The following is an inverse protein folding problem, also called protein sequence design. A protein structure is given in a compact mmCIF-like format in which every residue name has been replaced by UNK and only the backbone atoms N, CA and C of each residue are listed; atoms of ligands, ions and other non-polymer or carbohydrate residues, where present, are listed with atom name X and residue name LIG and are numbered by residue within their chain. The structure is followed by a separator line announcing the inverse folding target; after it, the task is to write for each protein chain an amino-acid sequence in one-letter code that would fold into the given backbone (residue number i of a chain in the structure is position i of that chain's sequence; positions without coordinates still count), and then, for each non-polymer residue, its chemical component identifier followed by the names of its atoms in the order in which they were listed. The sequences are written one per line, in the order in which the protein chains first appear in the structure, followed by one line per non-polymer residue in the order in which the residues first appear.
data_IF_009146689827
#
_entry.id   IF_009146689827
#
_cell.length_a   1.000
_cell.length_b   1.000
_cell.length_c   1.000
_cell.angle_alpha   90.00
_cell.angle_beta   90.00
_cell.angle_gamma   90.00
#
_symmetry.space_group_name_H-M   'P 1'
#
loop_
_entity.id
_entity.type
_entity.pdbx_description
1 polymer ?
#
# COMPACT_ATOMS: atom_id res chain seq x y z
N UNK A 1 20.21 3.05 -23.79
CA UNK A 1 18.35 2.84 -23.81
C UNK A 1 18.12 2.20 -22.42
N UNK A 2 17.63 3.43 -21.12
CA UNK A 2 17.02 2.47 -19.90
C UNK A 2 16.17 2.30 -20.51
N UNK A 3 15.26 1.00 -20.79
CA UNK A 3 14.32 0.43 -20.38
C UNK A 3 13.99 0.40 -19.13
N UNK A 4 12.83 1.54 -18.76
CA UNK A 4 12.11 1.80 -17.52
C UNK A 4 10.96 0.64 -17.99
N UNK A 5 11.37 -0.36 -17.01
CA UNK A 5 10.72 -1.57 -16.55
C UNK A 5 9.34 -0.23 -15.81
N UNK A 6 8.43 0.18 -16.25
CA UNK A 6 7.72 0.54 -15.40
C UNK A 6 6.79 -0.53 -14.35
N UNK A 7 7.85 -0.95 -13.45
CA UNK A 7 7.30 -2.02 -13.13
C UNK A 7 6.87 -1.36 -11.84
N UNK A 8 5.73 -0.24 -11.20
CA UNK A 8 5.18 -0.01 -10.58
C UNK A 8 4.05 -1.50 -10.59
N UNK A 9 4.71 -2.40 -9.82
CA UNK A 9 4.06 -3.87 -9.28
C UNK A 9 4.25 -4.65 -10.33
N UNK A 10 4.94 -5.81 -9.43
CA UNK A 10 4.53 -6.94 -10.32
C UNK A 10 3.00 -7.76 -10.68
N UNK A 11 2.60 -7.71 -11.98
CA UNK A 11 1.46 -8.24 -11.60
C UNK A 11 0.82 -9.13 -10.95
N UNK A 12 -0.30 -8.84 -10.12
CA UNK A 12 -0.97 -9.66 -9.50
C UNK A 12 -1.24 -11.22 -9.75
N UNK A 13 -1.17 -12.26 -9.36
CA UNK A 13 -2.25 -13.25 -9.99
C UNK A 13 -3.93 -13.14 -9.47
N UNK A 14 -4.20 -12.19 -8.97
CA UNK A 14 -5.70 -12.21 -8.84
C UNK A 14 -6.07 -11.01 -9.84
N UNK A 15 -7.06 -11.36 -10.73
CA UNK A 15 -7.51 -10.42 -11.99
C UNK A 15 -7.96 -9.34 -11.53
N UNK A 16 -7.27 -8.18 -11.88
CA UNK A 16 -8.02 -7.04 -11.82
C UNK A 16 -9.78 -6.74 -12.28
N UNK A 17 -10.59 -6.37 -11.79
CA UNK A 17 -11.92 -6.68 -12.52
C UNK A 17 -12.20 -4.75 -13.11
N UNK A 18 -11.34 -4.03 -13.11
CA UNK A 18 -11.45 -2.76 -13.43
C UNK A 18 -10.70 -1.70 -13.01
N UNK A 19 -10.55 -0.47 -14.29
CA UNK A 19 -9.45 0.81 -13.67
C UNK A 19 -10.53 1.80 -13.10
N UNK A 20 -10.50 2.25 -11.67
CA UNK A 20 -11.37 3.14 -11.56
C UNK A 20 -10.46 4.34 -11.60
N UNK A 21 -11.12 5.35 -11.65
CA UNK A 21 -10.46 6.61 -12.14
C UNK A 21 -9.58 7.28 -10.47
N UNK A 22 -10.01 6.82 -9.26
CA UNK A 22 -9.94 7.03 -8.10
C UNK A 22 -10.63 6.19 -7.39
N UNK A 23 -9.93 6.09 -6.11
CA UNK A 23 -10.59 5.57 -4.61
C UNK A 23 -11.73 5.55 -4.75
N UNK A 24 -12.43 7.19 -4.33
CA UNK A 24 -14.02 7.19 -4.96
C UNK A 24 -15.23 6.05 -5.60
N UNK A 25 -14.16 6.20 -7.09
CA UNK A 25 -15.16 5.60 -7.97
C UNK A 25 -15.13 4.10 -7.40
N UNK A 26 -13.45 3.47 -7.08
CA UNK A 26 -13.53 2.19 -6.71
C UNK A 26 -14.41 1.81 -5.56
N UNK A 27 -14.86 2.93 -4.51
CA UNK A 27 -15.23 2.22 -3.08
C UNK A 27 -16.85 1.99 -3.79
N UNK A 28 -17.01 2.62 -4.75
CA UNK A 28 -18.62 2.31 -4.83
C UNK A 28 -18.62 0.44 -5.92
N UNK A 29 -17.56 0.15 -6.09
CA UNK A 29 -17.59 -1.14 -6.25
C UNK A 29 -17.49 -1.98 -5.38
N UNK A 30 -17.10 -1.73 -4.05
CA UNK A 30 -16.40 -2.59 -2.65
C UNK A 30 -18.31 -2.73 -1.93
N UNK A 31 -17.96 -3.68 -1.49
CA UNK A 31 -18.90 -4.82 -0.58
C UNK A 31 -18.60 -4.05 1.25
N UNK A 32 -17.70 -3.37 1.22
CA UNK A 32 -16.98 -2.62 2.42
C UNK A 32 -16.83 -0.82 2.69
N UNK A 33 -17.02 -0.72 3.66
CA UNK A 33 -16.52 0.95 3.75
C UNK A 33 -14.75 1.16 3.89
N UNK A 34 -14.40 1.66 2.57
CA UNK A 34 -12.96 2.08 2.43
C UNK A 34 -12.15 2.58 2.82
N UNK A 35 -11.16 2.65 3.37
CA UNK A 35 -10.31 3.59 4.13
C UNK A 35 -9.11 4.00 3.13
N UNK A 36 -8.30 4.54 3.69
CA UNK A 36 -7.41 5.35 2.51
C UNK A 36 -6.64 5.66 4.05
N UNK A 37 -4.95 6.08 3.65
CA UNK A 37 -4.22 6.87 4.27
C UNK A 37 -4.23 8.32 4.30
N UNK A 38 -4.19 8.84 5.73
CA UNK A 38 -4.46 10.11 5.37
C UNK A 38 -3.26 11.34 5.65
N UNK A 39 -1.98 10.65 5.36
CA UNK A 39 -0.84 10.95 5.68
C UNK A 39 -0.04 10.01 4.49
N UNK A 40 1.13 10.83 3.68
CA UNK A 40 1.96 10.14 3.14
C UNK A 40 3.28 10.31 3.25
N UNK A 41 4.59 9.88 3.26
CA UNK A 41 5.92 10.21 2.89
C UNK A 41 5.60 10.84 2.19
N UNK A 42 6.96 12.07 2.50
CA UNK A 42 7.32 13.56 1.84
C UNK A 42 7.47 13.03 0.44
N UNK A 43 6.24 14.22 0.02
CA UNK A 43 6.92 14.15 -1.91
C UNK A 43 5.96 12.80 -2.61
N UNK A 44 5.34 12.10 -1.71
CA UNK A 44 4.57 10.43 -2.25
C UNK A 44 2.92 11.49 -2.56
N UNK A 45 2.36 10.64 -3.69
CA UNK A 45 1.16 11.10 -4.33
C UNK A 45 0.60 10.36 -4.95
N UNK A 46 -1.19 10.18 -4.85
CA UNK A 46 -1.79 9.36 -5.53
C UNK A 46 -1.14 9.18 -7.05
N UNK A 47 -1.01 7.61 -7.40
CA UNK A 47 -0.70 7.04 -8.55
C UNK A 47 -1.84 6.14 -9.14
N UNK A 48 -2.46 5.14 -8.97
CA UNK A 48 -3.42 4.08 -9.29
C UNK A 48 -4.69 3.74 -8.03
N UNK A 49 -5.28 3.33 -8.77
CA UNK A 49 -6.20 2.18 -7.65
C UNK A 49 -6.76 1.26 -8.31
N UNK A 50 -6.67 0.13 -7.82
CA UNK A 50 -6.99 -1.73 -8.67
C UNK A 50 -7.84 -2.09 -7.77
N UNK A 51 -9.52 -2.42 -8.26
CA UNK A 51 -9.71 -3.72 -7.29
C UNK A 51 -9.87 -5.01 -8.04
N UNK A 52 -9.95 -6.41 -7.21
CA UNK A 52 -9.82 -7.55 -7.57
C UNK A 52 -10.52 -8.13 -7.22
N UNK A 53 -10.84 -9.30 -7.97
CA UNK A 53 -11.94 -10.25 -8.19
C UNK A 53 -12.28 -11.40 -6.69
N UNK A 54 -11.00 -11.05 -5.55
CA UNK A 54 -11.23 -11.33 -3.93
C UNK A 54 -10.82 -10.50 -3.25
N UNK A 55 -12.03 -9.44 -3.87
CA UNK A 55 -12.51 -8.09 -2.65
C UNK A 55 -10.91 -7.55 -1.98
N UNK A 56 -9.91 -7.85 -2.88
CA UNK A 56 -8.61 -6.72 -2.49
C UNK A 56 -8.88 -5.53 -3.12
N UNK A 57 -9.03 -4.46 -2.74
CA UNK A 57 -8.18 -2.91 -2.85
C UNK A 57 -7.16 -2.39 -2.54
N UNK A 58 -6.67 -1.94 -3.51
CA UNK A 58 -5.13 -1.28 -3.80
C UNK A 58 -5.03 0.07 -3.96
N UNK A 59 -4.66 1.13 -3.25
CA UNK A 59 -4.04 2.02 -3.67
C UNK A 59 -2.72 2.34 -3.55
N UNK A 60 -1.87 2.91 -4.64
CA UNK A 60 -0.79 2.77 -4.94
C UNK A 60 -0.20 4.57 -4.96
N UNK A 61 0.52 4.61 -4.21
CA UNK A 61 1.16 5.93 -4.38
C UNK A 61 3.15 5.88 -4.59
N UNK A 62 3.30 7.30 -4.81
CA UNK A 62 4.62 7.24 -5.28
C UNK A 62 5.22 8.38 -5.38
N UNK A 63 6.31 8.44 -5.19
CA UNK A 63 7.25 9.75 -5.44
C UNK A 63 7.65 9.96 -6.91
N UNK A 64 6.97 10.82 -7.42
CA UNK A 64 7.57 11.48 -8.85
C UNK A 64 8.39 11.80 -9.55
N UNK A 65 9.63 10.95 -10.34
CA UNK A 65 10.62 11.37 -10.98
C UNK A 65 11.88 11.36 -9.84
N UNK A 66 11.83 10.34 -8.71
CA UNK A 66 12.89 9.75 -8.17
C UNK A 66 12.36 8.19 -8.09
N UNK A 67 13.67 7.96 -8.62
CA UNK A 67 14.41 6.02 -8.39
C UNK A 67 15.29 6.03 -7.69
N UNK A 68 14.95 4.57 -7.57
CA UNK A 68 16.12 4.40 -6.33
C UNK A 68 16.58 2.75 -6.75
N UNK A 69 17.94 2.71 -6.51
CA UNK A 69 18.38 1.17 -7.41
C UNK A 69 18.61 0.40 -6.09
N UNK A 70 17.68 -0.97 -6.14
CA UNK A 70 18.16 -2.11 -5.40
C UNK A 70 19.24 -2.81 -5.27
N UNK A 71 19.71 -3.69 -4.62
CA UNK A 71 20.95 -4.44 -4.95
C UNK A 71 21.13 -5.07 -6.13
N UNK A 72 19.89 -5.45 -6.75
CA UNK A 72 19.92 -5.83 -7.79
C UNK A 72 20.62 -5.55 -9.13
N UNK A 73 20.70 -4.03 -8.74
CA UNK A 73 20.83 -2.98 -9.74
C UNK A 73 20.06 -2.75 -10.98
N UNK A 74 18.42 -3.00 -10.66
CA UNK A 74 17.42 -2.85 -10.65
C UNK A 74 17.47 -1.38 -10.41
N UNK A 75 16.41 -0.13 -10.91
CA UNK A 75 15.84 0.74 -10.88
C UNK A 75 14.25 0.30 -10.28
N UNK A 76 13.67 1.26 -9.77
CA UNK A 76 12.55 1.46 -9.47
C UNK A 76 12.25 2.42 -8.85
N UNK A 77 10.59 2.70 -8.71
CA UNK A 77 9.56 4.33 -8.37
C UNK A 77 10.03 3.97 -6.91
N UNK A 78 9.98 4.96 -5.95
CA UNK A 78 9.77 5.22 -4.66
C UNK A 78 8.24 4.87 -4.71
N UNK A 79 7.61 3.84 -4.10
CA UNK A 79 6.71 3.68 -3.95
C UNK A 79 5.84 3.45 -2.51
N UNK A 80 4.68 3.55 -2.44
CA UNK A 80 4.05 2.68 -1.25
C UNK A 80 2.42 2.48 -1.63
N UNK A 81 2.09 1.08 -1.34
CA UNK A 81 1.14 0.50 -1.66
C UNK A 81 0.12 0.24 -0.23
N UNK A 82 -1.12 0.58 -0.51
CA UNK A 82 -1.95 0.47 0.73
C UNK A 82 -3.34 -0.59 0.27
N UNK A 83 -3.45 -1.89 0.85
CA UNK A 83 -4.50 -2.98 0.47
C UNK A 83 -5.25 -2.85 1.67
N UNK A 84 -6.81 -3.20 1.18
CA UNK A 84 -7.43 -3.78 2.50
C UNK A 84 -8.35 -4.79 1.91
N UNK A 85 -8.86 -5.60 2.30
CA UNK A 85 -9.51 -6.71 2.27
C UNK A 85 -10.50 -7.28 3.45
N UNK A 86 -11.40 -8.42 3.90
CA UNK A 86 -11.92 -8.88 4.60
C UNK A 86 -10.56 -10.16 5.57
N UNK A 87 -9.83 -10.71 4.54
CA UNK A 87 -9.20 -11.50 5.25
C UNK A 87 -7.10 -11.33 5.11
N UNK A 88 -6.94 -11.27 5.80
CA UNK A 88 -5.28 -11.63 6.19
C UNK A 88 -4.70 -12.44 5.13
N UNK A 89 -5.09 -13.39 4.53
CA UNK A 89 -4.68 -14.31 3.19
C UNK A 89 -4.88 -13.40 2.10
N UNK A 90 -6.28 -12.76 2.08
CA UNK A 90 -6.12 -11.89 0.71
C UNK A 90 -5.71 -11.03 0.26
N UNK A 91 -4.91 -9.84 1.83
CA UNK A 91 -4.53 -8.92 1.54
C UNK A 91 -2.83 -8.90 1.07
N UNK A 92 -2.45 -10.05 2.23
CA UNK A 92 -1.13 -10.15 2.29
C UNK A 92 -0.56 -10.64 0.01
N UNK A 93 -0.04 -10.07 -0.74
CA UNK A 93 0.33 -10.12 -1.78
C UNK A 93 1.49 -11.34 -2.05
N UNK A 94 1.55 -12.66 -2.15
CA UNK A 94 2.25 -13.76 -1.92
C UNK A 94 3.39 -13.47 -2.84
N UNK A 95 3.06 -12.87 -4.31
CA UNK A 95 4.05 -12.47 -5.07
C UNK A 95 4.77 -11.26 -4.98
N UNK A 96 4.77 -10.72 -3.68
CA UNK A 96 5.04 -8.93 -3.84
C UNK A 96 6.48 -9.06 -2.75
N UNK A 97 6.76 -9.96 -2.19
CA UNK A 97 7.61 -10.42 -1.44
C UNK A 97 8.88 -11.30 -1.49
N UNK A 98 9.42 -10.18 -2.37
CA UNK A 98 10.71 -11.40 -2.85
C UNK A 98 11.73 -11.43 -1.61
N UNK A 99 11.30 -12.48 -0.83
CA UNK A 99 12.26 -12.88 0.34
C UNK A 99 13.73 -12.94 0.03
N UNK A 100 13.96 -12.60 -0.97
CA UNK A 100 15.46 -12.27 -1.84
C UNK A 100 16.30 -11.50 -1.08
N UNK A 101 16.00 -10.53 0.03
CA UNK A 101 16.50 -9.07 0.56
C UNK A 101 16.69 -9.56 1.78
N UNK A 102 16.29 -11.03 2.27
CA UNK A 102 16.51 -11.25 4.12
C UNK A 102 15.56 -10.78 4.72
N UNK A 103 14.42 -10.42 4.49
CA UNK A 103 12.95 -9.58 5.54
C UNK A 103 13.09 -10.21 6.51
N UNK A 104 13.24 -9.61 7.87
CA UNK A 104 12.72 -10.99 8.90
C UNK A 104 11.52 -10.35 9.07
N UNK A 105 10.09 -11.68 9.00
CA UNK A 105 8.96 -10.99 10.13
C UNK A 105 9.02 -10.98 11.60
N UNK A 106 8.40 -10.19 11.98
CA UNK A 106 8.06 -10.25 13.66
C UNK A 106 6.58 -9.59 13.75
N UNK A 107 6.13 -10.04 14.76
CA UNK A 107 4.91 -9.32 15.50
C UNK A 107 4.91 -8.71 16.58
N UNK A 108 4.05 -7.38 16.76
CA UNK A 108 4.17 -6.77 17.67
C UNK A 108 3.12 -6.11 18.41
N UNK A 109 2.88 -6.78 19.86
CA UNK A 109 1.45 -6.15 20.64
C UNK A 109 1.21 -4.95 20.47
N UNK A 110 -0.12 -4.51 19.72
CA UNK A 110 -0.30 -3.04 19.94
C UNK A 110 -1.64 -2.76 20.64
N UNK A 111 -1.87 -1.72 20.57
CA UNK A 111 -3.61 -1.07 21.16
C UNK A 111 -4.72 -1.46 20.35
N UNK A 112 -4.17 -1.64 18.83
CA UNK A 112 -5.02 -1.89 17.93
C UNK A 112 -5.04 -3.56 17.62
N UNK A 113 -4.54 -4.25 18.36
CA UNK A 113 -4.18 -5.66 18.24
C UNK A 113 -2.29 -6.33 17.81
N UNK A 114 -2.96 -7.30 17.21
CA UNK A 114 -1.34 -8.05 16.65
C UNK A 114 -1.05 -7.04 15.34
N UNK A 115 0.16 -6.51 15.50
CA UNK A 115 0.93 -5.63 14.12
C UNK A 115 2.00 -7.06 13.41
N UNK A 116 2.05 -6.94 12.30
CA UNK A 116 3.18 -8.42 11.51
C UNK A 116 3.78 -6.99 10.74
N UNK A 117 5.64 -7.28 10.67
CA UNK A 117 5.90 -6.86 9.95
C UNK A 117 6.97 -7.40 9.31
N UNK A 118 7.26 -6.69 8.27
CA UNK A 118 8.57 -7.42 7.33
C UNK A 118 9.16 -6.35 7.56
N UNK A 119 10.59 -6.63 7.46
CA UNK A 119 11.82 -5.59 6.72
C UNK A 119 13.15 -6.34 7.73
N UNK A 120 14.49 -5.45 7.95
CA UNK A 120 15.48 -4.98 8.69
C UNK A 120 15.17 -4.97 9.96
N UNK A 121 15.08 -5.64 11.07
CA UNK A 121 14.85 -5.28 12.64
C UNK A 121 15.95 -4.81 12.52
N UNK A 122 17.39 -5.23 12.49
CA UNK A 122 18.89 -4.64 13.21
C UNK A 122 18.44 -3.66 12.76
N UNK A 123 18.44 -2.92 11.74
CA UNK A 123 18.33 -1.20 11.63
C UNK A 123 17.26 -0.34 11.38
N UNK A 124 15.84 -1.59 12.18
CA UNK A 124 14.69 -0.76 12.63
C UNK A 124 14.07 -0.44 11.25
N UNK A 125 13.95 -1.14 9.91
CA UNK A 125 13.44 -0.87 8.92
C UNK A 125 12.51 -1.36 8.15
N UNK A 126 11.04 -1.13 8.06
CA UNK A 126 10.14 -1.92 7.85
C UNK A 126 9.72 -1.72 6.47
N UNK A 127 10.12 -2.94 5.74
CA UNK A 127 9.23 -2.93 4.15
C UNK A 127 7.55 -3.17 4.23
N UNK A 128 7.27 -3.99 4.88
CA UNK A 128 5.58 -4.09 5.13
C UNK A 128 5.09 -4.01 6.47
N UNK A 129 3.80 -3.08 6.76
CA UNK A 129 3.14 -4.18 7.88
C UNK A 129 1.70 -4.45 7.74
N UNK A 130 1.30 -5.54 8.32
CA UNK A 130 -0.09 -5.79 8.11
C UNK A 130 -1.00 -5.84 9.80
N UNK A 131 -2.00 -5.86 9.44
CA UNK A 131 -2.94 -5.84 10.57
C UNK A 131 -4.33 -5.95 10.37
N UNK A 132 -4.61 -6.58 11.46
CA UNK A 132 -6.39 -6.33 11.40
C UNK A 132 -7.13 -5.74 12.54
N UNK A 133 -8.19 -5.02 11.77
CA UNK A 133 -9.22 -3.97 12.63
C UNK A 133 -10.30 -3.98 12.54
N UNK A 134 -11.71 -3.76 13.32
CA UNK A 134 -13.08 -3.53 12.58
C UNK A 134 -13.27 -4.95 11.71
N UNK A 135 -12.54 -5.74 11.72
CA UNK A 135 -13.12 -6.90 10.74
C UNK A 135 -12.86 -7.16 9.71
N UNK A 136 -11.86 -5.63 9.15
CA UNK A 136 -11.29 -5.49 7.97
C UNK A 136 -9.90 -5.42 7.85
N UNK A 137 -8.46 -6.67 6.82
CA UNK A 137 -7.28 -6.57 7.18
C UNK A 137 -7.09 -5.57 6.44
N UNK A 138 -5.59 -5.13 6.93
CA UNK A 138 -4.93 -4.10 5.84
C UNK A 138 -3.18 -4.09 6.09
N UNK A 139 -2.70 -3.85 4.81
CA UNK A 139 -1.66 -4.00 4.39
C UNK A 139 -1.05 -2.66 3.76
N UNK A 140 0.22 -2.26 4.40
CA UNK A 140 1.32 -1.20 3.61
C UNK A 140 2.55 -1.65 3.14
N UNK A 141 2.78 -1.48 1.87
CA UNK A 141 4.14 -1.77 2.03
C UNK A 141 5.15 -0.70 1.05
N UNK A 142 5.89 -0.65 1.45
CA UNK A 142 7.17 0.09 1.24
C UNK A 142 7.95 -0.08 0.45
N UNK A 143 8.44 0.15 -0.81
CA UNK A 143 9.52 -0.02 -1.84
C UNK A 143 10.89 0.37 -1.18
N UNK A 144 10.85 1.83 -0.83
CA UNK A 144 12.04 2.04 -0.05
C UNK A 144 11.45 1.50 1.55
N UNK A 145 12.34 0.66 2.23
CA UNK A 145 11.72 0.81 3.40
C UNK A 145 12.03 2.01 4.44
N UNK A 146 11.26 2.36 5.43
CA UNK A 146 11.04 3.33 6.45
C UNK A 146 11.15 2.80 8.22
N UNK A 147 11.77 3.86 8.78
CA UNK A 147 11.73 3.83 9.85
C UNK A 147 10.26 3.09 10.71
N UNK A 148 10.46 1.99 11.63
CA UNK A 148 9.64 1.32 11.91
C UNK A 148 8.34 2.44 12.80
N UNK A 149 9.24 3.32 13.46
CA UNK A 149 8.25 4.97 14.06
C UNK A 149 7.13 5.06 12.99
N UNK A 150 7.67 5.79 11.43
CA UNK A 150 7.29 6.23 10.42
C UNK A 150 5.97 5.07 9.83
N UNK A 151 6.34 3.72 9.76
CA UNK A 151 5.48 2.86 9.07
C UNK A 151 4.39 2.86 10.46
N UNK A 152 4.83 2.97 11.63
CA UNK A 152 3.51 2.55 13.06
C UNK A 152 2.46 4.00 12.63
N UNK A 153 3.44 5.08 12.73
CA UNK A 153 2.77 6.52 11.74
C UNK A 153 1.35 6.62 10.74
N UNK A 154 1.98 5.82 9.54
CA UNK A 154 1.39 5.74 8.71
C UNK A 154 -0.19 4.50 9.01
N UNK A 155 0.27 3.78 8.82
CA UNK A 155 -0.63 2.42 9.60
C UNK A 155 -1.82 3.20 11.00
N UNK A 156 -1.53 4.10 12.02
CA UNK A 156 -2.28 4.76 12.76
C UNK A 156 -3.20 5.68 12.22
N UNK A 157 -3.02 6.11 10.84
CA UNK A 157 -3.37 7.03 10.21
C UNK A 157 -4.20 6.98 9.01
N UNK A 158 -4.66 5.29 8.78
CA UNK A 158 -5.43 4.84 8.10
C UNK A 158 -6.87 5.28 8.91
N UNK A 159 -7.74 5.92 7.64
CA UNK A 159 -9.01 6.79 8.06
C UNK A 159 -10.14 5.90 7.10
N UNK A 160 -11.30 6.13 7.61
CA UNK A 160 -12.60 6.12 6.53
C UNK A 160 -12.16 7.14 5.55
N UNK A 161 -12.76 6.45 4.20
CA UNK A 161 -12.93 7.20 3.10
C UNK A 161 -13.77 8.72 3.23
N UNK A 162 -14.71 8.32 3.79
CA UNK A 162 -15.90 9.64 4.44
C UNK A 162 -15.19 10.54 5.16
N UNK A 163 -14.35 10.71 5.77
CA UNK A 163 -13.65 11.22 6.69
C UNK A 163 -12.56 12.39 5.34
N UNK A 164 -12.40 11.88 4.46
CA UNK A 164 -11.16 12.46 3.88
C UNK A 164 -11.91 13.74 3.30
N UNK A 165 -11.63 14.50 3.11
CA UNK A 165 -11.69 16.11 2.71
C UNK A 165 -11.40 15.58 0.29
N UNK A 166 -12.60 15.31 -0.28
CA UNK A 166 -12.81 14.95 -1.33
C UNK A 166 -11.91 15.74 -2.20
N UNK A 167 -11.19 16.86 -2.08
CA UNK A 167 -10.02 18.02 -2.08
C UNK A 167 -8.68 17.30 -2.47
N UNK A 168 -8.77 16.11 -1.76
CA UNK A 168 -7.00 15.52 -1.19
C UNK A 168 -7.05 14.73 -1.98
N UNK A 169 -6.98 14.98 -3.82
CA UNK A 169 -6.75 14.35 -4.92
C UNK A 169 -4.85 13.69 -4.83
N UNK A 170 -3.90 14.67 -3.59
CA UNK A 170 -3.08 13.57 -3.62
C UNK A 170 -3.35 12.24 -2.89
N UNK A 171 -4.19 12.27 -2.08
CA UNK A 171 -4.64 10.87 -1.22
C UNK A 171 -5.68 9.77 -1.95
N UNK A 172 -6.82 10.66 -2.75
CA UNK A 172 -8.11 9.79 -3.25
C UNK A 172 -7.65 9.68 -4.89
N UNK A 173 -7.04 10.53 -5.50
CA UNK A 173 -6.67 10.26 -6.83
C UNK A 173 -7.67 12.01 -7.44
N UNK A 174 -8.44 11.57 -9.08
CA UNK A 174 -8.95 12.16 -9.71
C UNK A 174 -10.24 12.33 -9.17
N UNK A 175 -10.71 13.64 -9.00
CA UNK A 175 -12.46 13.66 -8.54
C UNK A 175 -13.43 12.93 -9.98
N UNK A 176 -14.07 12.24 -9.58
CA UNK A 176 -15.34 12.00 -10.95
C UNK A 176 -16.71 12.94 -10.68
N UNK A 177 -15.68 13.78 -12.40
CA UNK A 177 -16.65 14.73 -12.69
C UNK A 177 -17.56 14.38 -13.37
N UNK A 178 -18.83 14.17 -12.62
CA UNK A 178 -20.32 13.98 -13.33
C UNK A 178 -20.78 15.06 -14.25
#
# INVERSE_FOLDING_TARGET
LRTHTNSVWPILTSKTIGLPSGVIDASHKMSYDVSVPSYLPLGYTYYATHFYDNDVLETVYWKQGEEYQERSGRWVTHTMVFRMSYSMDTVWPEEYIPMEYHDVQWSDSTPIGEVHYTGDVDKGLVRSVTWYKDNMAYFLFFQVPVKASEADFYRDHVVPLKDINPSRTDLIGVKTIR
#
